data_IF_606021060156
#
_entry.id   IF_606021060156
#
_cell.length_a   1.000
_cell.length_b   1.000
_cell.length_c   1.000
_cell.angle_alpha   90.00
_cell.angle_beta   90.00
_cell.angle_gamma   90.00
#
_symmetry.space_group_name_H-M   'P 1'
#
loop_
_entity.id
_entity.type
_entity.pdbx_description
1 polymer ?
#
# COMPACT_ATOMS: atom_id res chain seq x y z
N UNK A 1 13.58 -39.38 19.58
CA UNK A 1 13.01 -39.64 18.31
C UNK A 1 12.60 -38.20 17.64
N UNK A 2 13.22 -37.87 16.99
CA UNK A 2 12.97 -36.19 16.99
C UNK A 2 11.35 -36.03 15.91
N UNK A 3 10.39 -35.72 16.33
CA UNK A 3 9.11 -36.23 15.37
C UNK A 3 9.30 -34.77 14.12
N UNK A 4 9.06 -35.79 13.41
CA UNK A 4 9.20 -34.45 12.05
C UNK A 4 7.99 -33.47 11.91
N UNK A 5 7.97 -31.90 11.61
CA UNK A 5 7.62 -31.29 11.54
C UNK A 5 6.29 -31.62 10.97
N UNK A 6 4.59 -31.23 11.82
CA UNK A 6 3.37 -31.57 11.36
C UNK A 6 2.97 -30.83 10.08
N UNK A 7 2.68 -31.29 8.74
CA UNK A 7 2.44 -30.66 7.69
C UNK A 7 0.89 -29.78 8.00
N UNK A 8 1.01 -28.46 7.99
CA UNK A 8 -0.25 -27.66 7.78
C UNK A 8 -1.60 -28.29 7.62
N UNK A 9 -2.60 -28.27 8.98
CA UNK A 9 -3.69 -29.15 8.89
C UNK A 9 -4.55 -28.52 7.65
N UNK A 10 -5.14 -29.25 6.67
CA UNK A 10 -6.19 -28.96 5.65
C UNK A 10 -7.13 -28.00 6.27
N UNK A 11 -7.12 -26.94 5.51
CA UNK A 11 -7.87 -25.83 5.74
C UNK A 11 -9.10 -26.40 6.21
N UNK A 12 -10.14 -25.50 7.19
CA UNK A 12 -11.08 -26.09 7.54
C UNK A 12 -12.40 -25.74 6.65
N UNK A 13 -13.21 -27.16 6.08
CA UNK A 13 -14.08 -26.86 4.75
C UNK A 13 -15.34 -26.24 5.79
N UNK A 14 -15.47 -24.74 5.75
CA UNK A 14 -16.95 -23.81 6.46
C UNK A 14 -17.58 -24.00 5.40
N UNK A 15 -18.82 -24.14 5.74
CA UNK A 15 -19.97 -23.72 5.59
C UNK A 15 -20.62 -22.62 4.25
N UNK A 16 -19.17 -21.90 3.25
CA UNK A 16 -19.36 -21.06 2.74
C UNK A 16 -20.14 -21.14 1.30
N UNK A 17 -20.77 -19.43 1.24
CA UNK A 17 -22.18 -19.75 0.53
C UNK A 17 -21.45 -19.71 -0.93
N UNK A 18 -21.67 -20.91 -2.13
CA UNK A 18 -21.34 -21.14 -3.04
C UNK A 18 -21.93 -19.29 -3.86
N UNK A 19 -20.71 -19.49 -4.35
CA UNK A 19 -20.55 -17.90 -5.28
C UNK A 19 -20.68 -18.35 -6.82
N UNK A 20 -21.66 -18.15 -7.70
CA UNK A 20 -21.57 -18.40 -8.49
C UNK A 20 -20.28 -18.59 -9.46
N UNK A 21 -19.75 -19.39 -9.96
CA UNK A 21 -18.39 -19.28 -10.88
C UNK A 21 -17.61 -18.92 -10.35
N UNK A 22 -17.57 -18.65 -8.99
CA UNK A 22 -16.38 -18.05 -8.05
C UNK A 22 -15.25 -19.14 -7.44
N UNK A 23 -14.03 -19.89 -7.51
CA UNK A 23 -13.61 -20.93 -7.17
C UNK A 23 -13.50 -21.04 -5.81
N UNK A 24 -14.42 -22.31 -5.72
CA UNK A 24 -15.08 -22.49 -4.02
C UNK A 24 -14.00 -22.80 -3.13
N UNK A 25 -12.94 -22.88 -3.38
CA UNK A 25 -11.54 -22.99 -2.26
C UNK A 25 -10.93 -21.22 -2.05
N UNK A 26 -11.82 -20.20 -2.55
CA UNK A 26 -11.73 -18.80 -2.22
C UNK A 26 -12.77 -18.65 -2.00
N UNK A 27 -13.80 -18.93 -2.11
CA UNK A 27 -15.78 -18.39 -1.96
C UNK A 27 -15.63 -18.16 -0.21
N UNK A 28 -14.80 -18.56 0.72
CA UNK A 28 -15.15 -18.72 2.31
C UNK A 28 -14.21 -17.39 2.46
N UNK A 29 -13.38 -16.85 1.96
CA UNK A 29 -12.76 -15.49 1.99
C UNK A 29 -13.23 -14.50 1.85
N UNK A 30 -14.18 -14.51 1.26
CA UNK A 30 -15.18 -13.51 0.33
C UNK A 30 -16.56 -13.16 1.10
N UNK A 31 -16.58 -12.04 1.81
CA UNK A 31 -17.59 -11.58 2.85
C UNK A 31 -18.61 -11.78 2.16
N UNK A 32 -20.06 -12.17 2.76
CA UNK A 32 -20.97 -12.28 1.90
C UNK A 32 -21.81 -10.52 1.50
N UNK A 33 -21.20 -9.79 2.12
CA UNK A 33 -21.70 -8.03 1.95
C UNK A 33 -20.05 -7.23 1.85
N UNK A 34 -20.04 -6.68 0.72
CA UNK A 34 -18.91 -5.62 0.81
C UNK A 34 -19.67 -4.40 0.14
N UNK A 35 -19.27 -3.38 1.44
CA UNK A 35 -20.24 -1.59 1.22
C UNK A 35 -21.65 -1.87 0.84
N UNK A 36 -22.14 -2.42 1.38
CA UNK A 36 -23.59 -2.91 1.05
C UNK A 36 -24.23 -3.57 -0.49
N UNK A 37 -22.86 -4.06 -1.10
CA UNK A 37 -23.14 -4.96 -2.21
C UNK A 37 -23.05 -6.30 -2.06
N UNK A 38 -24.35 -6.92 -2.51
CA UNK A 38 -24.65 -8.52 -1.92
C UNK A 38 -23.36 -8.87 -3.15
N UNK A 39 -22.47 -9.81 -2.62
CA UNK A 39 -21.68 -10.64 -3.24
C UNK A 39 -21.71 -11.91 -3.70
N UNK A 40 -23.19 -12.25 -3.23
CA UNK A 40 -23.59 -13.81 -3.99
C UNK A 40 -24.31 -13.93 -5.13
N UNK A 41 -24.81 -12.63 -5.54
CA UNK A 41 -25.29 -11.82 -7.02
C UNK A 41 -24.18 -11.18 -7.83
N UNK A 42 -22.95 -11.28 -7.15
CA UNK A 42 -22.37 -9.90 -8.38
C UNK A 42 -21.47 -10.49 -8.82
N UNK A 43 -21.68 -10.09 -10.40
CA UNK A 43 -20.83 -10.63 -11.46
C UNK A 43 -19.42 -9.89 -11.68
N UNK A 44 -18.56 -10.67 -11.13
CA UNK A 44 -17.18 -10.78 -10.95
C UNK A 44 -16.10 -11.07 -12.47
N UNK A 45 -17.17 -12.04 -12.84
CA UNK A 45 -16.50 -12.31 -14.04
C UNK A 45 -16.57 -11.12 -15.67
N UNK A 46 -17.94 -10.46 -15.68
CA UNK A 46 -18.17 -9.37 -16.18
C UNK A 46 -17.17 -8.25 -16.27
N UNK A 47 -17.24 -7.67 -16.73
CA UNK A 47 -16.34 -6.30 -17.59
C UNK A 47 -16.04 -5.28 -15.93
N UNK A 48 -15.02 -4.78 -16.25
CA UNK A 48 -14.10 -3.72 -14.98
C UNK A 48 -15.12 -2.72 -14.77
N UNK A 49 -15.93 -2.86 -13.75
CA UNK A 49 -16.67 -1.57 -13.46
C UNK A 49 -16.22 -0.17 -13.23
N UNK A 50 -17.00 0.87 -13.25
CA UNK A 50 -15.85 2.46 -14.05
C UNK A 50 -16.21 2.83 -12.18
N UNK A 51 -17.16 2.39 -11.43
CA UNK A 51 -17.11 3.37 -10.04
C UNK A 51 -17.58 2.36 -8.81
N UNK A 52 -17.06 2.53 -7.83
CA UNK A 52 -17.15 2.31 -6.28
C UNK A 52 -18.89 2.02 -5.94
N UNK A 53 -19.41 1.22 -5.27
CA UNK A 53 -18.86 0.32 -5.12
C UNK A 53 -18.60 -0.98 -5.50
N UNK A 54 -18.86 -0.95 -6.37
CA UNK A 54 -18.91 -2.31 -7.69
C UNK A 54 -17.46 -2.26 -8.00
N UNK A 55 -16.58 -1.12 -8.15
CA UNK A 55 -15.20 -1.67 -8.87
C UNK A 55 -14.54 -2.35 -7.50
N UNK A 56 -14.51 -1.42 -6.62
CA UNK A 56 -13.95 -2.66 -5.13
C UNK A 56 -14.27 -3.81 -4.86
N UNK A 57 -15.55 -4.13 -4.76
CA UNK A 57 -15.83 -5.70 -5.12
C UNK A 57 -15.34 -6.42 -6.11
N UNK A 58 -15.03 -6.35 -7.56
CA UNK A 58 -14.86 -6.77 -8.37
C UNK A 58 -13.62 -7.09 -8.31
N UNK A 59 -12.55 -6.02 -8.10
CA UNK A 59 -10.94 -5.74 -7.94
C UNK A 59 -10.87 -7.05 -6.40
N UNK A 60 -11.72 -6.44 -5.23
CA UNK A 60 -11.09 -7.73 -4.04
C UNK A 60 -11.32 -9.08 -4.49
N UNK A 61 -12.71 -9.38 -5.07
CA UNK A 61 -12.78 -10.27 -5.76
C UNK A 61 -11.98 -11.25 -6.34
N UNK A 62 -11.29 -10.25 -7.37
CA UNK A 62 -10.27 -10.88 -8.38
C UNK A 62 -8.79 -11.04 -7.90
N UNK A 63 -8.55 -9.88 -6.70
CA UNK A 63 -7.06 -10.37 -6.35
C UNK A 63 -7.34 -11.53 -5.01
N UNK A 64 -8.53 -11.72 -4.33
CA UNK A 64 -8.55 -12.84 -3.47
C UNK A 64 -8.20 -14.08 -4.15
N UNK A 65 -8.09 -14.17 -5.27
CA UNK A 65 -8.04 -15.67 -6.83
C UNK A 65 -6.62 -15.84 -6.99
N UNK A 66 -5.52 -14.05 -7.06
CA UNK A 66 -4.52 -14.32 -7.14
C UNK A 66 -3.25 -14.19 -6.06
N UNK A 67 -4.35 -13.68 -4.77
CA UNK A 67 -3.11 -13.62 -3.45
C UNK A 67 -2.18 -14.22 -2.88
N UNK A 68 -1.72 -14.44 -2.25
CA UNK A 68 -0.22 -15.44 -1.28
C UNK A 68 -0.61 -15.67 -0.23
N UNK A 69 -0.34 -16.81 0.34
CA UNK A 69 -0.91 -17.09 1.80
C UNK A 69 -0.51 -16.16 2.89
N UNK A 70 0.43 -15.02 2.27
CA UNK A 70 0.38 -14.60 3.81
C UNK A 70 -0.47 -13.81 3.91
N UNK A 71 -1.53 -13.19 3.03
CA UNK A 71 -1.89 -12.15 3.26
C UNK A 71 -3.59 -12.28 3.06
N UNK A 72 -3.84 -14.09 2.89
CA UNK A 72 -5.29 -14.74 3.39
C UNK A 72 -5.42 -14.31 4.87
N UNK A 73 -4.75 -14.21 5.82
CA UNK A 73 -4.98 -13.96 7.25
C UNK A 73 -5.74 -12.66 7.61
N UNK A 74 -5.99 -11.67 6.54
CA UNK A 74 -6.57 -10.21 6.23
C UNK A 74 -7.47 -10.93 6.22
N UNK A 75 -8.12 -11.05 5.26
CA UNK A 75 -9.67 -11.56 5.04
C UNK A 75 -10.40 -12.50 6.13
N UNK A 76 -10.00 -13.16 6.45
CA UNK A 76 -10.14 -13.85 7.58
C UNK A 76 -10.82 -12.75 9.16
N UNK A 77 -9.73 -11.53 9.26
CA UNK A 77 -9.90 -10.92 10.33
C UNK A 77 -10.94 -10.07 10.39
N UNK A 78 -11.80 -9.75 8.82
CA UNK A 78 -12.91 -9.35 8.75
C UNK A 78 -13.30 -8.73 7.34
N UNK A 79 -14.20 -7.29 7.52
CA UNK A 79 -14.26 -6.78 6.13
C UNK A 79 -13.30 -5.40 5.81
N UNK A 80 -13.26 -5.20 4.26
CA UNK A 80 -12.38 -4.33 3.65
C UNK A 80 -12.65 -3.18 4.71
N UNK A 81 -12.35 -1.90 4.79
CA UNK A 81 -12.18 -0.50 5.44
C UNK A 81 -12.31 0.68 5.06
N UNK A 82 -11.57 0.02 3.74
CA UNK A 82 -12.00 1.52 2.30
C UNK A 82 -12.17 0.79 0.90
N UNK A 83 -13.22 1.42 0.24
CA UNK A 83 -13.23 1.71 -1.06
C UNK A 83 -11.78 2.04 -1.83
N UNK A 84 -12.03 1.41 -3.31
CA UNK A 84 -10.74 1.42 -3.87
C UNK A 84 -10.51 2.98 -4.28
N UNK A 85 -9.52 4.01 -4.53
CA UNK A 85 -9.21 4.80 -4.84
C UNK A 85 -7.78 4.98 -5.57
N UNK A 86 -7.64 5.00 -7.06
CA UNK A 86 -7.08 4.86 -7.73
C UNK A 86 -6.10 6.33 -8.02
N UNK A 87 -5.17 6.12 -8.29
CA UNK A 87 -4.56 7.84 -8.75
C UNK A 87 -4.76 7.92 -10.59
N UNK A 88 -4.88 9.24 -10.83
CA UNK A 88 -4.51 9.02 -12.39
C UNK A 88 -3.12 9.63 -12.33
N UNK A 89 -2.75 9.24 -13.75
CA UNK A 89 -1.47 9.29 -15.01
C UNK A 89 -1.88 10.34 -15.49
N UNK A 90 -0.66 10.83 -16.45
CA UNK A 90 -1.52 12.18 -17.30
C UNK A 90 -0.99 11.18 -19.01
N UNK A 91 -1.52 10.73 -19.33
CA UNK A 91 -0.82 9.72 -21.04
C UNK A 91 -0.04 10.72 -21.59
N UNK A 92 1.09 10.19 -21.85
CA UNK A 92 2.10 11.20 -22.83
C UNK A 92 1.65 11.56 -23.70
N UNK A 93 0.67 10.64 -24.39
CA UNK A 93 0.05 10.67 -26.32
C UNK A 93 -1.06 11.21 -26.00
N UNK A 94 -2.05 11.61 -25.19
CA UNK A 94 -3.19 12.14 -25.16
C UNK A 94 -2.96 13.46 -24.20
N UNK A 95 -1.86 13.58 -23.34
CA UNK A 95 -1.81 14.42 -22.50
C UNK A 95 -3.27 14.49 -21.64
N UNK A 96 -4.40 13.54 -21.51
CA UNK A 96 -5.31 13.64 -20.87
C UNK A 96 -4.54 12.91 -19.32
N UNK A 97 -5.67 12.69 -18.31
CA UNK A 97 -5.63 12.11 -16.98
C UNK A 97 -6.81 10.77 -17.44
N UNK A 98 -5.41 9.75 -16.82
CA UNK A 98 -5.92 8.24 -17.29
C UNK A 98 -6.05 7.54 -15.97
N UNK A 99 -6.97 6.82 -15.34
CA UNK A 99 -6.49 5.86 -14.14
C UNK A 99 -5.78 5.21 -14.51
N UNK A 100 -4.73 4.62 -13.50
CA UNK A 100 -4.05 3.73 -13.43
C UNK A 100 -4.79 2.46 -13.93
N UNK A 101 -3.68 1.44 -14.86
CA UNK A 101 -4.02 0.25 -15.01
C UNK A 101 -3.74 -0.85 -13.78
N UNK A 102 -4.98 -1.51 -12.96
CA UNK A 102 -5.47 -2.57 -12.67
C UNK A 102 -4.83 -3.56 -12.86
N UNK A 103 -3.68 -4.10 -12.45
CA UNK A 103 -2.89 -5.74 -13.22
C UNK A 103 -2.92 -6.36 -11.92
N UNK A 104 -4.03 -7.37 -11.94
CA UNK A 104 -4.32 -8.50 -10.81
C UNK A 104 -4.05 -10.09 -11.35
N UNK A 105 -3.01 -9.95 -12.55
CA UNK A 105 -2.25 -11.41 -12.84
C UNK A 105 -0.97 -11.36 -12.41
N UNK A 106 -0.75 -10.57 -11.47
CA UNK A 106 0.31 -10.29 -10.42
C UNK A 106 -0.30 -10.85 -9.29
N UNK A 107 0.36 -11.84 -8.52
CA UNK A 107 0.26 -12.12 -7.09
C UNK A 107 0.83 -11.31 -5.96
N UNK A 108 2.09 -10.67 -6.51
CA UNK A 108 2.40 -9.41 -5.87
C UNK A 108 1.20 -7.64 -5.96
N UNK A 109 0.96 -7.62 -6.93
CA UNK A 109 -0.54 -6.94 -7.22
C UNK A 109 -1.48 -7.13 -6.67
N UNK A 110 -2.52 -8.36 -6.14
CA UNK A 110 -2.82 -8.88 -5.57
C UNK A 110 -2.59 -8.91 -4.04
N UNK A 111 -1.85 -9.03 -3.15
CA UNK A 111 -1.48 -8.90 -2.20
C UNK A 111 -1.58 -7.70 -1.52
N UNK A 112 -0.92 -6.72 -2.53
CA UNK A 112 -0.66 -5.42 -2.30
C UNK A 112 -2.00 -4.84 -2.30
N UNK A 113 -3.45 -5.36 -3.13
CA UNK A 113 -4.80 -4.81 -3.22
C UNK A 113 -5.26 -5.21 -1.96
N UNK A 114 -5.09 -6.59 -1.57
CA UNK A 114 -5.83 -6.80 -0.30
C UNK A 114 -5.20 -6.16 0.95
N UNK A 115 -3.85 -6.20 0.70
CA UNK A 115 -3.42 -5.00 1.60
C UNK A 115 -3.80 -3.68 1.95
N UNK A 116 -3.93 -2.52 0.93
CA UNK A 116 -4.53 -1.48 0.22
C UNK A 116 -6.05 -1.56 1.08
N UNK A 117 -6.45 -2.58 0.81
CA UNK A 117 -8.47 -2.23 1.38
C UNK A 117 -8.59 -2.84 3.13
N UNK A 118 -7.34 -3.82 3.53
CA UNK A 118 -7.93 -3.90 4.75
C UNK A 118 -6.78 -3.10 5.33
N UNK A 119 -5.34 -2.16 5.40
CA UNK A 119 -4.41 -2.49 6.05
C UNK A 119 -5.14 -0.78 6.79
N UNK A 120 -3.95 -0.20 7.36
CA UNK A 120 -4.07 1.05 7.98
C UNK A 120 -3.57 2.32 7.08
N UNK A 121 -4.42 3.24 6.74
CA UNK A 121 -3.37 4.59 6.33
C UNK A 121 -2.67 5.19 7.46
N UNK A 122 -1.30 5.77 7.09
CA UNK A 122 -0.79 6.60 7.61
C UNK A 122 -1.40 7.95 7.48
N UNK A 123 -1.22 8.92 8.68
CA UNK A 123 -1.17 9.83 9.03
C UNK A 123 -0.26 10.71 7.44
N UNK A 124 -0.08 11.76 6.84
CA UNK A 124 0.58 12.65 5.83
C UNK A 124 1.95 12.62 6.23
N UNK A 125 2.12 12.60 7.78
CA UNK A 125 3.56 12.84 8.35
C UNK A 125 4.30 11.64 8.56
N UNK A 126 3.73 10.49 8.36
CA UNK A 126 4.16 9.20 8.43
C UNK A 126 4.34 8.39 7.07
N UNK A 127 3.71 8.83 6.24
CA UNK A 127 3.93 8.39 5.08
C UNK A 127 5.28 8.31 4.44
N UNK A 128 5.43 7.26 3.62
CA UNK A 128 6.97 6.81 3.03
C UNK A 128 6.90 8.19 1.72
N UNK A 129 8.28 8.18 2.02
CA UNK A 129 8.43 9.62 0.86
C UNK A 129 8.08 9.20 -0.39
N UNK A 130 8.03 8.04 -1.03
CA UNK A 130 7.48 7.74 -2.60
C UNK A 130 5.33 7.83 -2.11
N UNK A 131 4.70 7.69 -1.18
CA UNK A 131 3.53 8.05 -1.31
C UNK A 131 3.22 9.63 -0.70
N UNK A 132 4.04 10.54 0.16
CA UNK A 132 4.48 11.32 0.22
C UNK A 132 4.78 12.63 -1.70
N UNK A 133 5.21 11.84 -2.25
CA UNK A 133 5.49 12.23 -3.70
C UNK A 133 4.63 12.00 -4.57
N UNK A 134 3.39 11.22 -4.02
CA UNK A 134 2.60 10.78 -4.92
C UNK A 134 2.75 9.91 -6.16
N UNK A 135 3.96 8.80 -5.44
CA UNK A 135 3.92 8.10 -6.90
C UNK A 135 3.20 6.76 -6.26
N UNK A 136 2.80 5.71 -7.42
CA UNK A 136 2.31 4.54 -7.14
C UNK A 136 0.57 4.51 -7.87
N UNK A 137 0.29 3.83 -7.34
CA UNK A 137 -1.21 3.39 -8.49
C UNK A 137 -2.12 3.88 -7.21
N UNK A 138 -2.29 3.60 -6.39
CA UNK A 138 -3.06 3.60 -5.08
C UNK A 138 -3.18 4.53 -4.91
N UNK A 139 -4.57 5.72 -4.30
CA UNK A 139 -4.03 6.47 -3.30
C UNK A 139 -3.98 6.05 -1.66
N UNK A 140 -3.18 6.91 -0.93
CA UNK A 140 -2.92 6.85 0.54
C UNK A 140 -1.34 6.14 0.91
N UNK A 141 -1.38 6.27 2.16
CA UNK A 141 -0.18 4.92 2.39
C UNK A 141 -0.62 4.18 3.27
N UNK A 142 -1.00 2.87 3.22
CA UNK A 142 -1.32 2.16 3.33
C UNK A 142 -0.65 0.63 4.05
N UNK A 143 -0.27 0.42 5.34
CA UNK A 143 0.19 -0.50 6.05
C UNK A 143 -0.15 -2.10 6.86
N UNK A 144 0.27 -2.71 6.55
CA UNK A 144 -0.30 -4.51 7.34
C UNK A 144 1.29 -4.25 7.83
N UNK A 145 1.48 -3.86 9.03
CA UNK A 145 3.14 -4.23 9.78
C UNK A 145 2.88 -5.51 10.29
N UNK A 146 2.11 -6.57 10.41
CA UNK A 146 2.21 -8.04 11.17
C UNK A 146 2.36 -9.01 9.93
N UNK A 147 2.36 -8.35 8.59
CA UNK A 147 2.44 -8.98 7.62
C UNK A 147 3.48 -8.98 6.35
N UNK A 148 3.65 -6.98 6.06
CA UNK A 148 4.77 -6.84 5.01
C UNK A 148 5.05 -5.28 6.04
N UNK A 149 6.62 -4.99 5.84
CA UNK A 149 7.10 -3.67 6.83
C UNK A 149 6.53 -2.97 5.25
N UNK A 150 6.75 -3.05 4.17
CA UNK A 150 6.28 -1.98 3.16
C UNK A 150 4.29 -1.86 3.03
N UNK A 151 4.09 -0.33 2.46
CA UNK A 151 3.16 0.04 1.90
C UNK A 151 2.59 -0.85 1.04
N UNK A 152 1.35 -0.78 0.74
CA UNK A 152 0.67 -1.26 -0.19
C UNK A 152 0.72 -0.99 -1.52
N UNK A 153 1.13 0.65 -1.44
CA UNK A 153 1.25 1.21 -2.92
C UNK A 153 2.53 1.11 -3.23
N UNK A 154 4.13 0.98 -2.49
CA UNK A 154 4.76 0.53 -2.98
C UNK A 154 5.32 -0.85 -2.74
N UNK A 155 4.67 -1.64 -2.69
CA UNK A 155 4.68 -3.13 -2.89
C UNK A 155 3.94 -3.46 -4.26
N UNK A 156 3.21 -2.66 -4.84
CA UNK A 156 2.40 -2.34 -6.07
C UNK A 156 3.68 -2.49 -7.07
N UNK A 157 3.49 -3.37 -8.57
CA UNK A 157 4.26 -3.32 -9.22
C UNK A 157 5.80 -3.58 -8.48
N UNK A 158 6.53 -4.30 -7.73
CA UNK A 158 7.75 -4.62 -7.33
C UNK A 158 8.38 -3.44 -7.08
N UNK A 159 7.67 -2.25 -6.38
CA UNK A 159 8.30 -0.60 -6.17
C UNK A 159 8.78 -0.95 -4.78
N UNK A 160 8.48 -2.15 -3.74
CA UNK A 160 8.37 -2.39 -2.29
C UNK A 160 10.00 -2.04 -1.72
N UNK A 161 11.01 -2.23 -2.32
CA UNK A 161 12.57 -2.42 -2.17
C UNK A 161 12.94 -0.43 -2.07
N UNK A 162 12.42 0.14 -2.69
CA UNK A 162 12.36 1.26 -2.50
C UNK A 162 11.81 2.57 -1.57
N UNK A 163 10.60 1.64 -0.54
CA UNK A 163 9.50 2.19 0.68
C UNK A 163 10.34 2.50 1.76
N UNK A 164 10.62 3.49 1.84
CA UNK A 164 11.18 4.38 3.08
C UNK A 164 10.94 3.43 4.21
N UNK A 165 9.64 2.86 4.80
CA UNK A 165 8.81 2.17 5.79
C UNK A 165 9.38 0.68 5.30
N UNK A 166 10.43 0.71 4.44
CA UNK A 166 10.65 -1.09 4.60
C UNK A 166 11.80 -1.58 4.83
N UNK A 167 12.57 -0.10 5.19
CA UNK A 167 14.03 -0.76 5.91
C UNK A 167 13.58 -1.11 7.64
N UNK A 168 14.49 -2.06 8.12
CA UNK A 168 14.43 -2.35 9.44
C UNK A 168 14.35 -1.65 10.74
N UNK A 169 14.68 -0.49 10.48
CA UNK A 169 14.71 0.62 11.18
C UNK A 169 13.09 1.14 11.79
N UNK A 170 12.45 1.36 10.66
CA UNK A 170 11.08 1.44 11.03
C UNK A 170 10.05 1.43 11.69
N UNK A 171 10.21 -0.81 11.94
CA UNK A 171 9.67 -0.83 13.24
C UNK A 171 9.77 -0.28 14.58
N UNK A 172 10.77 -0.07 14.67
CA UNK A 172 11.06 0.74 16.21
C UNK A 172 10.25 1.88 16.52
N UNK A 173 9.78 2.43 15.36
CA UNK A 173 9.27 3.89 15.22
C UNK A 173 7.67 3.78 15.86
N UNK A 174 7.26 2.47 15.42
CA UNK A 174 5.62 2.33 15.57
C UNK A 174 5.99 1.32 17.23
N UNK A 175 6.50 1.11 18.16
CA UNK A 175 6.55 0.08 19.34
C UNK A 175 6.46 1.36 20.11
N UNK A 176 7.31 2.41 19.88
CA UNK A 176 6.80 3.99 20.68
C UNK A 176 5.63 4.70 20.30
N UNK A 177 4.51 4.43 19.64
CA UNK A 177 3.30 4.90 19.62
C UNK A 177 2.03 4.44 20.53
N UNK A 178 2.12 3.04 20.42
CA UNK A 178 1.52 2.22 21.35
C UNK A 178 1.54 2.17 23.12
N UNK A 179 2.72 2.65 23.49
CA UNK A 179 2.78 2.74 24.86
C UNK A 179 2.17 4.20 25.48
N UNK A 180 2.10 5.07 24.59
CA UNK A 180 1.48 6.74 25.57
C UNK A 180 -0.10 7.09 25.29
N UNK A 181 -0.95 5.86 26.29
CA UNK A 181 -2.22 6.53 26.67
C UNK A 181 -2.47 5.80 27.73
N UNK A 182 -1.68 6.82 28.80
CA UNK A 182 -1.91 6.25 30.26
C UNK A 182 -1.16 7.02 30.96
N UNK A 183 -1.94 8.83 31.03
CA UNK A 183 -2.00 9.31 31.91
C UNK A 183 -0.14 9.57 32.12
N UNK A 184 0.27 11.12 32.16
CA UNK A 184 0.99 12.16 33.20
C UNK A 184 1.10 13.52 32.29
N UNK A 185 0.61 14.16 33.13
CA UNK A 185 1.11 15.93 33.11
C UNK A 185 2.53 16.23 33.38
N UNK A 186 3.59 16.89 32.60
CA UNK A 186 4.24 17.56 32.95
C UNK A 186 4.76 18.69 32.07
N UNK A 187 4.82 19.99 32.16
CA UNK A 187 5.50 20.91 31.57
C UNK A 187 6.97 20.93 30.88
N UNK A 188 7.19 21.43 30.09
CA UNK A 188 8.58 21.91 30.38
C UNK A 188 9.39 21.13 29.15
N UNK A 189 9.83 22.17 28.09
CA UNK A 189 11.08 22.92 27.72
C UNK A 189 11.05 22.98 25.78
N UNK A 190 11.55 24.20 25.38
CA UNK A 190 11.76 24.71 24.46
C UNK A 190 13.29 24.47 24.37
N UNK A 191 14.02 23.91 23.03
CA UNK A 191 15.27 23.54 22.39
C UNK A 191 14.91 23.27 21.15
N UNK A 192 15.19 25.00 20.20
CA UNK A 192 15.32 25.23 19.00
C UNK A 192 16.85 24.34 18.81
N UNK A 193 16.17 23.28 17.33
CA UNK A 193 17.21 22.61 16.83
C UNK A 193 17.46 22.75 15.35
N UNK A 194 17.68 24.37 15.28
CA UNK A 194 17.81 25.19 13.86
C UNK A 194 19.01 24.37 13.19
N UNK A 195 19.25 22.59 12.90
CA UNK A 195 19.67 22.37 12.21
C UNK A 195 20.67 22.80 11.16
N UNK A 196 21.76 22.98 10.81
CA UNK A 196 22.84 23.56 10.28
C UNK A 196 22.92 23.56 8.61
N UNK A 197 21.65 23.88 7.88
CA UNK A 197 21.55 23.43 6.76
C UNK A 197 23.63 23.36 5.74
N UNK A 198 24.19 24.02 6.17
CA UNK A 198 25.53 24.02 5.56
C UNK A 198 26.47 22.67 5.85
N UNK A 199 25.82 21.81 6.68
CA UNK A 199 26.84 20.81 6.79
C UNK A 199 26.02 19.67 6.33
N UNK A 200 24.95 19.66 5.38
CA UNK A 200 24.30 18.75 4.38
C UNK A 200 25.27 18.88 3.45
N UNK A 201 25.93 20.03 2.98
CA UNK A 201 26.45 20.20 1.73
C UNK A 201 28.25 19.67 1.71
N UNK A 202 28.91 19.21 3.28
CA UNK A 202 30.28 19.11 3.50
C UNK A 202 30.14 17.99 3.89
N UNK A 203 28.91 16.85 3.94
CA UNK A 203 29.34 15.28 3.72
C UNK A 203 28.66 14.91 2.12
N UNK A 204 28.38 15.59 1.11
CA UNK A 204 27.77 14.90 -0.29
C UNK A 204 29.18 14.66 -1.30
N UNK A 205 28.61 13.09 -1.59
CA UNK A 205 29.73 13.10 -2.61
C UNK A 205 30.22 13.97 -3.76
N UNK A 206 31.51 13.83 -4.02
CA UNK A 206 32.06 15.37 -5.18
C UNK A 206 31.09 14.79 -6.26
N UNK A 207 31.05 13.36 -6.92
CA UNK A 207 30.07 13.39 -8.62
C UNK A 207 28.55 13.68 -8.03
N UNK A 208 28.31 13.64 -6.72
CA UNK A 208 26.71 14.81 -6.35
C UNK A 208 26.60 15.48 -6.55
N UNK A 209 28.10 16.59 -5.69
CA UNK A 209 27.84 18.35 -5.89
C UNK A 209 28.14 18.06 -7.63
N UNK A 210 28.90 17.32 -8.71
CA UNK A 210 28.82 17.83 -9.81
C UNK A 210 27.67 17.61 -10.83
N UNK A 211 26.46 17.05 -9.96
CA UNK A 211 25.58 16.63 -10.77
C UNK A 211 24.22 17.72 -10.43
N UNK A 212 24.77 18.14 -9.15
CA UNK A 212 23.90 19.52 -8.86
C UNK A 212 24.30 20.45 -9.69
N UNK A 213 25.39 20.77 -9.79
CA UNK A 213 26.21 22.00 -10.80
C UNK A 213 25.70 21.84 -12.45
N UNK A 214 25.54 20.90 -12.89
CA UNK A 214 24.67 21.06 -14.14
C UNK A 214 23.37 21.10 -14.43
N UNK A 215 22.45 20.35 -12.88
CA UNK A 215 21.16 20.96 -12.58
C UNK A 215 21.03 23.02 -12.44
N UNK A 216 21.97 23.07 -11.57
CA UNK A 216 21.97 24.50 -11.71
C UNK A 216 22.07 25.26 -12.91
N UNK A 217 23.27 24.85 -13.64
CA UNK A 217 23.37 25.53 -14.67
C UNK A 217 22.32 26.32 -15.90
N UNK A 218 22.03 24.54 -15.87
CA UNK A 218 20.27 24.11 -16.54
C UNK A 218 19.61 25.30 -16.70
N UNK A 219 18.72 24.91 -15.03
CA UNK A 219 18.15 26.09 -14.72
C UNK A 219 17.93 27.51 -14.95
N UNK A 220 19.55 27.80 -14.72
CA UNK A 220 19.99 29.47 -14.69
C UNK A 220 19.79 30.26 -16.31
N UNK A 221 19.73 29.20 -17.53
CA UNK A 221 20.03 29.27 -18.73
C UNK A 221 18.34 28.89 -18.96
N UNK A 222 18.05 28.69 -18.39
CA UNK A 222 16.02 28.62 -18.55
C UNK A 222 15.49 30.09 -18.19
N UNK A 223 16.15 31.08 -17.13
CA UNK A 223 15.40 31.80 -16.17
C UNK A 223 16.08 33.17 -17.10
N UNK A 224 17.25 32.58 -18.13
CA UNK A 224 17.98 34.28 -18.48
C UNK A 224 18.08 34.33 -19.84
N UNK A 225 16.68 34.22 -20.40
CA UNK A 225 16.18 33.88 -21.78
C UNK A 225 14.94 34.97 -21.95
N UNK A 226 15.30 36.34 -22.02
CA UNK A 226 14.11 37.16 -22.07
C UNK A 226 14.39 37.76 -23.65
#
# INVERSE_FOLDING_TARGET
>A
MSALPEHPKPFPRGDAPDIPGYPEARGHYVPGTIFDVDTSTFDYNGPLPEANPDLTVWVLMNAINGCSSKVIKLLMDGQPIRQLELRTKVDSRSLKPIPYNINLRNSQNCDAMIRHLYGEELEEEDQCTKCKDSKGALIGCVVCPNIVPNCANCDWNRSGGQCSLGAPQSARRRAKRKVHNADSESEGQEEEDSGNFWEVFNDMDPATLTRLSVVFSEAAKRTGRR
#
